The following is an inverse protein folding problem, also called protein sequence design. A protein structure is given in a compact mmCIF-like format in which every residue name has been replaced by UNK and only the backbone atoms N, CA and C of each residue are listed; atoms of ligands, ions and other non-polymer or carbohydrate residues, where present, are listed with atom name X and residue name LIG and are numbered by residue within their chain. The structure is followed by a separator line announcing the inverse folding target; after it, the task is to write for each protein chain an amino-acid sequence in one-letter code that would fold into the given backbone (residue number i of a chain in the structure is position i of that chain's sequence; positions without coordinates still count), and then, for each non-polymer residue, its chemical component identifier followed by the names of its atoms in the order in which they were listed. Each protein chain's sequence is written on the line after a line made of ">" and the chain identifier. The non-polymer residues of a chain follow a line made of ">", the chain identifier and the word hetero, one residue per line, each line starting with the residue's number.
data_IF_805374747642
#
_entry.id   IF_805374747642
#
_cell.length_a   1.000
_cell.length_b   1.000
_cell.length_c   1.000
_cell.angle_alpha   90.00
_cell.angle_beta   90.00
_cell.angle_gamma   90.00
#
_symmetry.space_group_name_H-M   'P 1'
#
loop_
_entity.id
_entity.type
_entity.pdbx_description
1 polymer ?
#
# COMPACT_ATOMS: atom_id res chain seq x y z
N UNK A 1 -27.05 68.10 -6.85
CA UNK A 1 -25.96 66.15 -7.14
C UNK A 1 -24.93 66.39 -8.11
N UNK A 2 -24.54 68.01 -7.50
CA UNK A 2 -23.18 68.21 -8.08
C UNK A 2 -21.79 67.71 -7.71
N UNK A 3 -21.72 67.47 -6.57
CA UNK A 3 -20.93 67.11 -5.42
C UNK A 3 -20.45 65.40 -5.73
N UNK A 4 -21.20 64.80 -6.14
CA UNK A 4 -21.06 63.13 -6.05
C UNK A 4 -19.98 62.73 -6.96
N UNK A 5 -20.01 63.32 -8.30
CA UNK A 5 -19.48 63.46 -9.55
C UNK A 5 -17.78 64.02 -9.83
N UNK A 6 -17.89 64.66 -8.60
CA UNK A 6 -16.09 65.05 -8.09
C UNK A 6 -15.58 63.89 -7.29
N UNK A 7 -16.54 63.51 -6.28
CA UNK A 7 -15.72 62.53 -5.77
C UNK A 7 -15.64 61.60 -6.29
N UNK A 8 -16.62 61.11 -7.01
CA UNK A 8 -16.05 59.66 -8.24
C UNK A 8 -14.64 59.88 -8.80
N UNK A 9 -14.77 60.86 -9.46
CA UNK A 9 -13.02 61.83 -10.63
C UNK A 9 -12.20 61.54 -9.55
N UNK A 10 -12.11 62.10 -8.10
CA UNK A 10 -11.12 61.77 -7.54
C UNK A 10 -10.59 60.65 -7.10
N UNK A 11 -11.66 59.71 -6.91
CA UNK A 11 -11.16 58.05 -6.14
C UNK A 11 -10.61 57.69 -7.63
N UNK A 12 -11.43 57.40 -9.00
CA UNK A 12 -10.46 57.14 -10.08
C UNK A 12 -9.15 57.63 -10.25
N UNK A 13 -9.19 58.80 -10.40
CA UNK A 13 -7.58 59.72 -10.18
C UNK A 13 -6.78 58.89 -9.06
N UNK A 14 -7.12 58.77 -8.04
CA UNK A 14 -6.13 58.42 -7.05
C UNK A 14 -5.83 56.63 -7.40
N UNK A 15 -7.00 56.07 -7.99
CA UNK A 15 -6.91 54.73 -7.85
C UNK A 15 -5.46 54.41 -9.17
N UNK A 16 -5.47 55.73 -10.51
CA UNK A 16 -5.15 55.47 -11.45
C UNK A 16 -3.18 56.12 -10.94
N UNK A 17 -3.20 56.67 -10.10
CA UNK A 17 -2.04 57.06 -9.41
C UNK A 17 -1.15 56.62 -8.60
N UNK A 18 -2.14 55.70 -8.07
CA UNK A 18 -1.44 54.56 -7.34
C UNK A 18 -0.39 52.77 -7.90
N UNK A 19 -0.60 53.37 -9.53
CA UNK A 19 -0.04 52.20 -10.55
C UNK A 19 1.23 52.62 -10.97
N UNK A 20 1.71 53.90 -10.93
CA UNK A 20 2.96 54.33 -10.99
C UNK A 20 4.17 53.69 -10.48
N UNK A 21 4.14 53.01 -9.11
CA UNK A 21 5.00 52.55 -8.13
C UNK A 21 5.22 51.20 -8.28
N UNK A 22 5.27 50.31 -9.36
CA UNK A 22 5.67 48.59 -9.75
C UNK A 22 6.68 49.08 -9.80
N UNK A 23 7.36 48.50 -8.74
CA UNK A 23 9.14 48.25 -9.03
C UNK A 23 9.26 47.11 -10.63
N UNK A 24 10.10 47.26 -11.14
CA UNK A 24 10.43 46.73 -12.42
C UNK A 24 11.85 45.82 -12.04
N UNK A 25 11.41 44.92 -11.02
CA UNK A 25 12.90 44.25 -11.16
C UNK A 25 13.02 43.01 -11.71
N UNK A 26 13.64 43.68 -12.78
CA UNK A 26 14.91 42.84 -14.14
C UNK A 26 15.59 41.89 -13.16
N UNK A 27 15.67 40.31 -12.66
CA UNK A 27 16.85 39.36 -12.41
C UNK A 27 15.86 37.94 -12.52
N UNK A 28 16.48 37.87 -13.87
CA UNK A 28 17.39 36.18 -13.31
C UNK A 28 16.48 35.37 -13.71
N UNK A 29 16.57 34.31 -14.68
CA UNK A 29 15.68 32.98 -14.91
C UNK A 29 16.59 32.20 -13.84
N UNK A 30 16.29 32.27 -12.66
CA UNK A 30 16.74 31.19 -11.60
C UNK A 30 15.05 30.83 -10.82
N UNK A 31 14.63 29.67 -11.48
CA UNK A 31 13.01 29.65 -10.83
C UNK A 31 13.62 28.66 -9.51
N UNK A 32 13.36 29.70 -8.42
CA UNK A 32 13.50 29.14 -6.91
C UNK A 32 12.15 28.31 -7.26
N UNK A 33 12.22 26.79 -7.62
CA UNK A 33 11.33 26.07 -7.28
C UNK A 33 10.59 26.14 -5.69
N UNK A 34 9.19 26.48 -5.77
CA UNK A 34 8.35 26.91 -5.11
C UNK A 34 7.89 25.57 -4.26
N UNK A 35 8.14 25.37 -3.44
CA UNK A 35 7.73 23.88 -2.82
C UNK A 35 6.58 23.43 -2.88
N UNK A 36 6.24 22.75 -3.99
CA UNK A 36 5.20 21.78 -4.40
C UNK A 36 5.42 21.12 -3.35
N UNK A 37 3.97 20.86 -2.25
CA UNK A 37 3.53 19.90 -1.73
C UNK A 37 4.09 18.15 -2.22
N UNK A 38 5.22 17.74 -2.16
CA UNK A 38 5.00 16.68 -3.03
C UNK A 38 4.76 15.66 -1.85
N UNK A 39 3.09 15.57 -1.94
CA UNK A 39 2.88 14.35 -1.58
C UNK A 39 3.84 13.42 -1.12
N UNK A 40 4.10 13.03 0.00
CA UNK A 40 5.57 12.43 0.10
C UNK A 40 5.33 10.76 -0.45
N UNK A 41 5.85 10.36 -1.43
CA UNK A 41 5.01 9.27 -2.46
C UNK A 41 5.33 8.08 -1.30
N UNK A 42 4.52 7.36 -0.75
CA UNK A 42 4.41 6.53 -0.05
C UNK A 42 5.18 5.29 -0.35
N UNK A 43 6.15 4.82 -0.33
CA UNK A 43 7.09 4.06 -0.78
C UNK A 43 6.54 2.94 -0.77
N UNK A 44 6.26 2.16 -2.00
CA UNK A 44 5.23 0.82 -1.83
C UNK A 44 5.89 0.02 -1.06
N UNK A 45 5.76 -1.14 0.14
CA UNK A 45 6.39 -1.74 0.99
C UNK A 45 7.14 -3.02 -0.38
N UNK A 46 8.25 -3.35 -0.16
CA UNK A 46 8.16 -4.97 -1.06
C UNK A 46 7.53 -5.52 -1.03
N UNK A 47 7.36 -5.77 0.48
CA UNK A 47 6.68 -6.72 1.10
C UNK A 47 4.70 -7.13 0.53
N UNK A 48 4.55 -6.05 0.54
CA UNK A 48 3.29 -5.38 -0.25
C UNK A 48 3.15 -5.70 -2.12
N UNK A 49 4.00 -5.32 -2.48
CA UNK A 49 4.27 -5.72 -4.10
C UNK A 49 4.50 -7.09 -4.40
N UNK A 50 4.93 -7.89 -3.08
CA UNK A 50 5.35 -9.30 -3.63
C UNK A 50 4.12 -9.96 -2.96
N UNK A 51 3.17 -9.80 -2.08
CA UNK A 51 1.62 -10.05 -1.61
C UNK A 51 0.80 -9.98 -2.41
N UNK A 52 0.71 -8.69 -3.35
CA UNK A 52 0.09 -8.41 -4.37
C UNK A 52 -0.10 -9.21 -5.98
N UNK A 53 1.35 -9.43 -5.91
CA UNK A 53 1.91 -10.76 -7.02
C UNK A 53 1.57 -12.18 -7.09
N UNK A 54 1.58 -12.00 -5.37
CA UNK A 54 1.15 -13.35 -4.85
C UNK A 54 -0.34 -14.12 -5.39
N UNK A 55 -1.26 -12.98 -4.42
CA UNK A 55 -2.65 -13.07 -4.52
C UNK A 55 -3.17 -12.67 -6.09
N UNK A 56 -2.58 -12.12 -7.08
CA UNK A 56 -2.71 -12.16 -8.37
C UNK A 56 -3.12 -13.51 -8.95
N UNK A 57 -2.18 -14.36 -8.80
CA UNK A 57 -2.33 -15.92 -9.07
C UNK A 57 -3.42 -16.56 -8.41
N UNK A 58 -3.99 -16.10 -7.53
CA UNK A 58 -5.30 -16.93 -7.86
C UNK A 58 -6.33 -15.98 -7.73
N UNK A 59 -6.26 -14.74 -8.49
CA UNK A 59 -7.48 -14.02 -8.71
C UNK A 59 -8.23 -13.52 -7.42
N UNK A 60 -7.04 -13.11 -6.69
CA UNK A 60 -7.97 -12.95 -5.09
C UNK A 60 -8.32 -11.74 -5.64
N UNK A 61 -9.71 -11.21 -4.81
CA UNK A 61 -9.86 -9.60 -4.34
C UNK A 61 -8.98 -9.15 -3.67
N UNK A 62 -8.33 -9.66 -2.86
CA UNK A 62 -7.21 -9.44 -1.70
C UNK A 62 -6.38 -8.91 -2.14
N UNK A 63 -5.72 -8.80 -3.61
CA UNK A 63 -4.69 -8.12 -4.08
C UNK A 63 -4.44 -7.21 -3.87
N UNK A 64 -5.50 -6.15 -4.03
CA UNK A 64 -5.75 -4.98 -4.22
C UNK A 64 -5.37 -4.61 -2.61
N UNK A 65 -5.34 -5.35 -1.76
CA UNK A 65 -5.30 -4.83 -0.04
C UNK A 65 -3.65 -5.22 0.00
N UNK A 66 -2.75 -5.58 -0.50
CA UNK A 66 -1.67 -6.54 -0.09
C UNK A 66 -0.94 -4.83 1.13
N UNK A 67 -1.14 -3.79 0.50
CA UNK A 67 -0.85 -3.07 1.52
C UNK A 67 -1.37 -3.15 3.26
N UNK A 68 -2.34 -3.06 2.97
CA UNK A 68 -3.11 -3.06 4.18
C UNK A 68 -2.80 -4.05 5.01
N UNK A 69 -2.36 -5.29 4.55
CA UNK A 69 -1.68 -6.57 5.34
C UNK A 69 -1.21 -6.51 5.42
N UNK A 70 0.29 -5.65 5.26
CA UNK A 70 1.62 -5.28 5.71
C UNK A 70 1.61 -4.29 6.62
N UNK A 71 0.80 -2.99 6.27
CA UNK A 71 0.43 -2.14 6.93
C UNK A 71 0.27 -2.71 8.74
N UNK A 72 -1.46 -3.29 8.44
CA UNK A 72 -1.62 -4.05 10.06
C UNK A 72 -0.84 -5.31 10.47
N UNK A 73 0.03 -5.49 10.01
CA UNK A 73 1.20 -6.75 10.45
C UNK A 73 2.28 -6.41 11.12
N UNK A 74 2.85 -5.05 10.60
CA UNK A 74 3.77 -4.19 10.74
C UNK A 74 2.93 -3.56 12.40
N UNK A 75 1.72 -2.92 12.40
CA UNK A 75 1.56 -1.96 13.70
C UNK A 75 0.81 -3.45 14.53
N UNK A 76 0.73 -4.60 14.26
CA UNK A 76 0.53 -5.42 15.48
C UNK A 76 1.57 -6.49 15.68
N UNK A 77 2.86 -6.22 15.36
CA UNK A 77 3.80 -7.06 15.35
C UNK A 77 3.72 -8.53 15.00
N UNK A 78 3.12 -8.55 13.53
CA UNK A 78 3.10 -10.43 13.11
C UNK A 78 3.41 -10.44 12.28
N UNK A 79 4.10 -11.34 11.82
CA UNK A 79 4.54 -12.31 10.50
C UNK A 79 4.08 -11.49 9.22
N UNK A 80 3.84 -10.75 8.25
CA UNK A 80 2.93 -10.17 7.28
C UNK A 80 2.79 -11.27 6.26
N UNK A 81 2.62 -12.42 6.53
CA UNK A 81 2.28 -14.03 5.76
C UNK A 81 1.25 -14.24 6.60
N UNK A 82 0.75 -14.14 7.81
CA UNK A 82 0.04 -14.94 8.80
C UNK A 82 -1.12 -14.80 8.14
N UNK A 83 -1.47 -13.48 8.22
CA UNK A 83 -2.85 -13.32 7.64
C UNK A 83 -3.47 -13.60 6.73
N UNK A 84 -2.61 -13.03 5.26
CA UNK A 84 -2.85 -13.69 4.33
C UNK A 84 -3.41 -15.32 4.17
N UNK A 85 -2.24 -15.87 4.86
CA UNK A 85 -2.16 -17.33 4.33
C UNK A 85 -3.72 -17.72 5.34
N UNK A 86 -4.23 -17.32 6.16
CA UNK A 86 -5.16 -17.50 7.30
C UNK A 86 -6.34 -17.04 5.86
N UNK A 87 -6.63 -16.57 5.01
CA UNK A 87 -7.34 -15.74 4.08
C UNK A 87 -7.46 -17.46 3.10
N UNK A 88 -6.09 -17.54 2.83
CA UNK A 88 -5.88 -18.59 1.83
C UNK A 88 -6.51 -20.31 2.19
N UNK A 89 -6.70 -20.70 3.12
CA UNK A 89 -7.21 -21.77 4.10
C UNK A 89 -8.64 -21.65 4.14
N UNK A 90 -9.30 -20.62 4.29
CA UNK A 90 -10.20 -20.13 4.89
C UNK A 90 -11.35 -20.13 3.58
N UNK A 91 -11.30 -19.26 2.53
CA UNK A 91 -11.71 -18.62 1.65
C UNK A 91 -11.26 -18.66 0.30
N UNK A 92 -9.96 -19.55 -0.22
CA UNK A 92 -8.93 -19.17 -1.04
C UNK A 92 -8.75 -17.72 -1.29
N UNK A 93 -8.47 -17.11 -0.50
CA UNK A 93 -7.98 -15.93 -0.44
C UNK A 93 -9.24 -15.57 -0.43
N UNK A 94 -10.06 -15.38 -0.09
CA UNK A 94 -11.23 -14.08 0.31
C UNK A 94 -12.39 -14.61 -1.29
N UNK A 95 -11.93 -15.75 -2.12
CA UNK A 95 -12.66 -15.96 -3.37
C UNK A 95 -14.31 -16.25 -2.72
N UNK A 96 -14.04 -17.49 -1.64
CA UNK A 96 -15.21 -18.09 -1.69
C UNK A 96 -15.47 -17.78 -0.28
N UNK A 97 -16.45 -16.71 -0.02
CA UNK A 97 -17.22 -16.21 0.69
C UNK A 97 -18.56 -16.00 0.81
N UNK A 98 -19.54 -16.33 1.72
CA UNK A 98 -21.34 -16.10 2.02
C UNK A 98 -21.46 -14.81 1.53
N UNK A 99 -20.76 -13.86 1.61
CA UNK A 99 -20.73 -11.97 1.22
C UNK A 99 -20.10 -11.19 2.35
N UNK A 100 -20.39 -10.15 2.12
CA UNK A 100 -19.59 -8.76 2.86
C UNK A 100 -17.88 -9.32 2.64
N UNK A 101 -16.96 -9.11 3.58
CA UNK A 101 -15.61 -8.86 3.52
C UNK A 101 -15.01 -9.76 5.00
N UNK A 102 -15.48 -10.76 4.75
CA UNK A 102 -14.77 -11.55 5.93
C UNK A 102 -14.08 -13.08 5.12
N UNK A 103 -12.77 -12.78 5.08
CA UNK A 103 -12.20 -14.50 3.90
C UNK A 103 -11.72 -15.11 5.12
N UNK A 104 -11.35 -14.38 6.55
CA UNK A 104 -11.17 -15.74 7.45
C UNK A 104 -12.16 -16.56 8.28
N UNK A 105 -13.31 -16.03 8.33
CA UNK A 105 -14.25 -16.88 9.14
C UNK A 105 -14.11 -16.34 10.67
N UNK A 106 -13.49 -15.14 10.43
CA UNK A 106 -13.62 -14.49 11.50
C UNK A 106 -14.90 -14.49 12.83
N UNK A 107 -15.44 -14.33 13.78
CA UNK A 107 -16.31 -14.07 14.87
C UNK A 107 -17.53 -14.24 13.72
N UNK A 108 -17.59 -15.82 13.15
CA UNK A 108 -19.04 -15.80 13.22
C UNK A 108 -19.26 -17.11 14.16
N UNK A 109 -20.45 -16.92 14.80
CA UNK A 109 -21.01 -17.35 15.36
C UNK A 109 -22.28 -17.93 15.14
N UNK A 110 -23.04 -19.48 15.55
CA UNK A 110 -24.17 -19.91 14.46
C UNK A 110 -24.62 -19.70 12.94
N UNK A 111 -25.36 -18.78 12.72
CA UNK A 111 -25.79 -18.33 11.16
C UNK A 111 -25.73 -17.24 10.95
N UNK A 112 -24.96 -16.37 12.13
CA UNK A 112 -24.43 -14.69 11.31
C UNK A 112 -23.13 -15.15 10.50
N UNK A 113 -22.89 -14.91 9.73
CA UNK A 113 -21.56 -14.21 9.19
C UNK A 113 -21.51 -13.01 9.17
N UNK A 114 -21.16 -12.23 10.01
CA UNK A 114 -20.97 -10.65 10.25
C UNK A 114 -19.59 -10.74 9.26
N UNK A 115 -20.12 -10.13 7.82
CA UNK A 115 -18.93 -9.09 7.28
C UNK A 115 -19.15 -8.04 7.59
N UNK A 116 -17.07 -7.76 7.50
CA UNK A 116 -16.78 -6.11 7.97
C UNK A 116 -17.53 -5.16 6.88
N UNK A 117 -17.11 -4.20 6.76
CA UNK A 117 -17.63 -3.25 6.10
C UNK A 117 -16.46 -2.83 4.84
N UNK A 118 -15.20 -3.44 5.40
CA UNK A 118 -14.23 -3.74 3.96
C UNK A 118 -13.37 -4.27 4.13
N UNK A 119 -12.70 -4.99 3.34
CA UNK A 119 -11.47 -5.75 3.57
C UNK A 119 -10.62 -5.18 4.38
N UNK A 120 -10.65 -3.61 4.39
CA UNK A 120 -9.34 -3.39 5.01
C UNK A 120 -9.80 -3.19 6.60
N UNK A 121 -10.95 -2.77 6.78
CA UNK A 121 -11.61 -3.31 8.05
C UNK A 121 -11.08 -4.07 8.58
N UNK A 122 -11.12 -5.40 8.09
CA UNK A 122 -11.64 -6.75 8.78
C UNK A 122 -9.88 -7.27 8.49
N UNK A 123 -8.78 -7.08 7.90
CA UNK A 123 -7.66 -6.93 7.77
C UNK A 123 -6.72 -6.29 9.56
N UNK A 124 -7.37 -4.99 9.60
CA UNK A 124 -6.61 -4.47 10.69
C UNK A 124 -7.64 -5.05 11.94
N UNK A 125 -8.90 -5.31 12.06
CA UNK A 125 -9.60 -5.86 13.28
C UNK A 125 -9.18 -7.37 13.69
N UNK A 126 -9.03 -8.13 12.51
CA UNK A 126 -8.55 -9.45 12.89
C UNK A 126 -7.28 -9.07 13.41
N UNK A 127 -5.88 -8.68 12.94
CA UNK A 127 -4.82 -8.87 12.71
C UNK A 127 -4.59 -7.86 14.54
N UNK A 128 -5.29 -7.45 14.62
CA UNK A 128 -5.13 -7.13 16.50
C UNK A 128 -5.87 -7.83 17.28
N UNK A 129 -7.15 -8.60 16.63
CA UNK A 129 -7.95 -9.85 17.05
C UNK A 129 -6.52 -10.72 17.58
N UNK A 130 -5.60 -11.53 16.58
CA UNK A 130 -4.62 -12.26 16.28
C UNK A 130 -3.94 -11.78 17.65
N UNK A 131 -3.46 -10.52 17.39
CA UNK A 131 -2.20 -10.19 18.47
C UNK A 131 -2.40 -10.12 19.79
N UNK A 132 -3.92 -9.82 20.78
CA UNK A 132 -4.37 -9.59 21.64
C UNK A 132 -4.70 -11.10 21.91
N UNK A 133 -5.56 -12.14 21.34
CA UNK A 133 -6.01 -13.02 21.58
C UNK A 133 -5.33 -14.51 21.63
N UNK A 134 -4.13 -14.51 21.04
CA UNK A 134 -2.68 -15.59 20.65
C UNK A 134 -1.98 -15.29 20.60
N UNK A 135 -0.86 -14.25 20.49
CA UNK A 135 0.35 -14.12 20.48
C UNK A 135 0.86 -13.51 21.46
N UNK A 136 -0.21 -12.63 22.12
CA UNK A 136 0.21 -11.90 23.28
C UNK A 136 -0.06 -12.94 24.57
N UNK A 137 -0.64 -14.31 23.97
CA UNK A 137 -0.89 -15.46 25.47
C UNK A 137 -0.13 -16.21 25.01
N UNK A 138 1.33 -16.75 24.28
CA UNK A 138 2.24 -17.12 23.41
C UNK A 138 2.27 -18.15 22.60
N UNK A 139 0.74 -17.83 21.94
CA UNK A 139 0.54 -18.94 20.54
C UNK A 139 1.19 -17.97 19.14
N UNK A 140 2.32 -17.84 19.40
CA UNK A 140 3.00 -17.22 18.49
C UNK A 140 2.90 -18.16 17.00
N UNK A 141 2.71 -19.31 16.61
CA UNK A 141 2.34 -20.22 15.45
C UNK A 141 1.43 -20.68 14.64
N UNK A 142 1.10 -20.89 14.07
CA UNK A 142 -0.34 -21.37 13.48
C UNK A 142 -1.13 -22.73 14.08
N UNK A 143 0.62 -23.76 14.51
CA UNK A 143 -0.39 -24.89 14.96
C UNK A 143 -0.55 -24.56 16.40
N UNK A 144 -0.04 -24.00 17.30
CA UNK A 144 -0.18 -23.26 18.45
C UNK A 144 -1.65 -22.52 18.40
N UNK A 145 -2.28 -21.62 17.44
CA UNK A 145 -3.42 -21.12 17.34
C UNK A 145 -4.27 -22.35 16.90
N UNK A 146 -4.04 -23.41 16.50
CA UNK A 146 -5.14 -24.40 15.87
C UNK A 146 -6.32 -24.40 16.98
N UNK A 147 -6.31 -25.14 18.13
CA UNK A 147 -6.86 -25.41 18.80
C UNK A 147 -7.84 -24.25 19.28
N UNK A 148 -7.77 -22.88 18.84
CA UNK A 148 -8.56 -21.83 19.47
C UNK A 148 -8.78 -21.59 18.22
N UNK A 149 -8.51 -21.31 17.09
CA UNK A 149 -9.02 -20.93 16.21
C UNK A 149 -9.87 -21.83 15.43
N UNK A 150 -9.75 -22.79 15.11
CA UNK A 150 -10.40 -24.00 14.23
C UNK A 150 -10.69 -25.10 14.79
N UNK A 151 -11.74 -26.13 14.85
CA UNK A 151 -11.85 -27.68 15.29
C UNK A 151 -11.53 -28.29 14.61
N UNK A 152 -10.94 -28.11 12.90
CA UNK A 152 -10.05 -28.91 12.04
C UNK A 152 -9.03 -29.30 13.02
N UNK A 153 -8.05 -30.15 13.48
CA UNK A 153 -6.74 -30.67 13.54
C UNK A 153 -5.71 -29.92 12.88
N UNK A 154 -6.22 -29.89 11.18
CA UNK A 154 -5.36 -29.99 10.46
C UNK A 154 -5.02 -28.09 10.05
N UNK A 155 -5.55 -27.78 10.45
CA UNK A 155 -5.71 -25.79 10.11
C UNK A 155 -4.44 -25.19 10.18
N UNK A 156 -4.00 -25.14 10.90
CA UNK A 156 -2.55 -24.96 11.12
C UNK A 156 -1.43 -25.50 10.46
N UNK A 157 -1.20 -26.93 9.87
CA UNK A 157 -0.56 -26.91 8.68
C UNK A 157 -0.60 -26.50 7.67
N UNK A 158 -2.01 -26.13 7.40
CA UNK A 158 -2.59 -25.71 5.79
C UNK A 158 -1.36 -24.33 5.85
N UNK A 159 -1.82 -23.21 6.86
CA UNK A 159 -1.34 -22.20 7.01
C UNK A 159 -0.26 -22.06 7.13
N UNK A 160 0.52 -22.90 7.98
CA UNK A 160 1.83 -23.14 7.54
C UNK A 160 2.47 -23.46 6.03
N UNK A 161 1.70 -24.04 5.40
CA UNK A 161 1.90 -24.36 3.94
C UNK A 161 1.67 -23.15 3.19
N UNK A 162 0.70 -22.40 3.20
CA UNK A 162 1.01 -20.89 2.61
C UNK A 162 1.64 -20.17 2.93
N UNK A 163 2.11 -20.18 3.96
CA UNK A 163 2.84 -18.98 4.63
C UNK A 163 4.58 -19.20 3.90
N UNK A 164 4.68 -20.84 3.60
CA UNK A 164 6.32 -21.70 3.08
C UNK A 164 5.84 -21.04 1.75
N UNK A 165 4.57 -21.34 0.91
CA UNK A 165 4.57 -21.28 -0.47
C UNK A 165 4.57 -19.73 -1.04
N UNK A 166 3.93 -18.46 0.28
CA UNK A 166 4.66 -17.37 -0.48
C UNK A 166 5.87 -16.66 0.38
N UNK A 167 6.55 -17.69 1.23
CA UNK A 167 7.86 -17.10 1.20
C UNK A 167 9.05 -17.73 -0.11
N UNK A 168 8.31 -18.75 -0.06
CA UNK A 168 9.37 -19.22 -1.77
C UNK A 168 9.32 -18.37 -2.66
N UNK A 169 7.85 -17.82 -3.15
CA UNK A 169 7.56 -16.95 -4.02
C UNK A 169 8.14 -15.54 -3.50
N UNK A 170 8.24 -15.36 -2.49
CA UNK A 170 9.15 -13.98 -2.44
C UNK A 170 10.54 -14.27 -2.71
N UNK A 171 11.01 -15.36 -2.56
CA UNK A 171 12.48 -14.95 -2.72
C UNK A 171 12.37 -15.13 -4.24
N UNK A 172 11.69 -16.30 -5.40
CA UNK A 172 11.62 -16.42 -6.94
C UNK A 172 11.88 -14.94 -6.87
N UNK A 173 10.62 -14.12 -6.99
CA UNK A 173 9.96 -12.82 -6.80
C UNK A 173 11.40 -12.19 -7.13
N UNK A 174 12.14 -11.53 -5.69
CA UNK A 174 13.51 -11.09 -6.04
C UNK A 174 14.58 -11.47 -6.66
N UNK A 175 15.09 -12.50 -6.73
CA UNK A 175 15.69 -13.26 -7.82
C UNK A 175 15.76 -13.24 -8.64
N UNK A 176 14.12 -12.92 -9.64
CA UNK A 176 13.65 -13.14 -11.04
C UNK A 176 14.30 -11.25 -11.08
N UNK A 177 14.04 -10.36 -10.19
CA UNK A 177 13.78 -9.08 -10.20
C UNK A 177 15.30 -8.15 -10.60
N UNK A 178 16.43 -9.33 -9.42
CA UNK A 178 17.71 -8.68 -9.50
C UNK A 178 18.53 -9.41 -10.93
N UNK A 179 17.73 -10.37 -11.71
CA UNK A 179 18.40 -10.76 -12.72
C UNK A 179 17.93 -10.08 -13.66
N UNK A 180 16.90 -9.70 -13.98
CA UNK A 180 16.09 -8.40 -14.51
C UNK A 180 17.18 -7.56 -14.36
N UNK A 181 17.37 -6.56 -13.71
CA UNK A 181 18.39 -5.70 -13.33
C UNK A 181 19.89 -5.76 -13.73
N UNK A 182 20.30 -6.80 -13.26
CA UNK A 182 21.73 -7.40 -13.74
C UNK A 182 21.64 -7.06 -15.45
N UNK A 183 20.64 -7.92 -16.22
CA UNK A 183 20.59 -8.05 -18.07
C UNK A 183 20.57 -6.48 -18.35
N UNK A 184 19.80 -5.20 -17.62
CA UNK A 184 19.51 -4.27 -18.26
C UNK A 184 20.80 -3.34 -17.79
N UNK A 185 21.75 -3.63 -16.85
CA UNK A 185 22.72 -2.70 -16.77
C UNK A 185 23.80 -3.19 -17.42
N UNK A 186 23.75 -4.36 -17.81
CA UNK A 186 24.85 -5.36 -19.10
C UNK A 186 24.76 -4.70 -20.29
N UNK A 187 23.19 -4.74 -20.70
CA UNK A 187 22.53 -3.99 -22.37
C UNK A 187 22.86 -2.67 -22.25
N UNK A 188 22.78 -2.05 -21.52
CA UNK A 188 22.87 -0.65 -21.16
C UNK A 188 24.37 -0.20 -21.25
N UNK A 189 25.04 -0.68 -20.43
CA UNK A 189 26.55 -0.43 -20.87
C UNK A 189 27.47 -1.06 -21.66
N UNK A 190 26.96 -1.97 -22.50
CA UNK A 190 27.28 -2.13 -23.95
C UNK A 190 26.57 -1.28 -25.09
N UNK A 191 25.52 -0.59 -24.69
CA UNK A 191 24.84 0.36 -25.41
C UNK A 191 25.53 1.77 -25.24
N UNK A 192 26.02 2.09 -24.15
CA UNK A 192 26.98 3.16 -23.72
C UNK A 192 28.38 2.89 -24.44
N UNK A 193 29.01 1.73 -24.67
CA UNK A 193 30.49 1.67 -24.63
C UNK A 193 30.61 1.75 -26.64
N UNK A 194 29.24 1.02 -27.11
CA UNK A 194 29.47 1.68 -28.65
C UNK A 194 29.08 2.73 -29.31
N UNK A 195 28.41 3.74 -27.97
CA UNK A 195 28.28 4.87 -28.78
C UNK A 195 29.78 5.79 -28.47
N UNK A 196 30.52 5.28 -27.04
CA UNK A 196 31.54 5.75 -27.36
C UNK A 196 32.64 5.31 -28.10
N UNK A 197 32.72 4.23 -28.69
CA UNK A 197 33.22 4.08 -30.12
C UNK A 197 32.66 4.62 -31.52
N UNK A 198 31.77 5.23 -31.17
CA UNK A 198 31.24 5.62 -32.29
C UNK A 198 31.69 7.14 -32.70
N UNK A 199 32.15 8.04 -31.72
CA UNK A 199 32.56 9.55 -31.36
C UNK A 199 31.56 10.50 -31.23
N UNK A 200 30.36 9.96 -31.51
CA UNK A 200 29.03 10.95 -30.55
C UNK A 200 29.40 11.01 -29.21
#
# INVERSE_FOLDING_TARGET
>A
MRNVRFVAIILIVAMLLSIQNLPLTENSVVGKVENTRVSEVKKVDKKALILAKYLEKYNSPLQYHAQDFVDAADANGLDWKLLPSIAGVESTFGKHIPGGYNAWGWGVYGNQALGFRSWKEGIFIISKGLKENYVNRGLTNPYAMNRIYAASPSWGGKVVYFMNDLDSFAKQYQMESSENISELRVKTAAYSGMLALKGI
#
